data_IF_096731770238
#
_entry.id   IF_096731770238
#
_cell.length_a   1.000
_cell.length_b   1.000
_cell.length_c   1.000
_cell.angle_alpha   90.00
_cell.angle_beta   90.00
_cell.angle_gamma   90.00
#
_symmetry.space_group_name_H-M   'P 1'
#
loop_
_entity.id
_entity.type
_entity.pdbx_description
1 polymer ?
#
# COMPACT_ATOMS: atom_id res chain seq x y z
N UNK A 1 -22.02 1.94 -10.12
CA UNK A 1 -21.17 1.09 -9.04
C UNK A 1 -22.46 0.91 -7.97
N UNK A 2 -22.98 0.20 -7.26
CA UNK A 2 -24.07 -0.42 -6.41
C UNK A 2 -23.49 0.67 -4.85
N UNK A 3 -24.78 1.34 -4.20
CA UNK A 3 -24.09 2.48 -3.91
C UNK A 3 -24.02 1.53 -2.27
N UNK A 4 -23.21 1.26 -1.62
CA UNK A 4 -23.11 0.14 -0.49
C UNK A 4 -23.05 1.58 0.86
N UNK A 5 -23.40 1.15 1.82
CA UNK A 5 -24.12 1.64 3.17
C UNK A 5 -22.43 2.13 4.09
N UNK A 6 -21.29 1.28 3.57
CA UNK A 6 -20.20 1.58 4.04
C UNK A 6 -19.30 1.43 3.27
N UNK A 7 -17.93 2.61 2.72
CA UNK A 7 -17.08 2.31 2.20
C UNK A 7 -15.69 2.73 3.15
N UNK A 8 -14.86 1.46 2.46
CA UNK A 8 -13.95 1.63 3.12
C UNK A 8 -12.71 2.03 2.26
N UNK A 9 -11.61 3.03 3.02
CA UNK A 9 -10.85 3.55 2.32
C UNK A 9 -9.24 3.19 3.00
N UNK A 10 -8.04 3.17 2.18
CA UNK A 10 -6.34 3.28 2.76
C UNK A 10 -5.50 3.93 2.30
N UNK A 11 -4.74 4.21 3.04
CA UNK A 11 -3.67 5.23 2.49
C UNK A 11 -2.53 5.16 2.91
N UNK A 12 -1.58 5.18 1.87
CA UNK A 12 -0.24 4.70 2.29
C UNK A 12 0.48 6.16 2.34
N UNK A 13 1.52 6.26 3.37
CA UNK A 13 2.15 8.08 3.87
C UNK A 13 3.66 7.58 3.26
N UNK A 14 4.70 8.32 3.17
CA UNK A 14 5.89 8.40 2.76
C UNK A 14 6.46 7.91 4.20
N UNK A 15 7.77 7.67 3.81
CA UNK A 15 8.78 7.24 4.85
C UNK A 15 8.84 8.59 5.98
N UNK A 16 8.57 8.43 7.34
CA UNK A 16 9.01 9.28 8.37
C UNK A 16 10.41 9.13 8.65
N UNK A 17 11.47 9.81 8.95
CA UNK A 17 12.85 10.46 9.21
C UNK A 17 13.35 9.16 9.91
N UNK A 18 12.77 7.86 10.75
CA UNK A 18 13.00 7.22 11.56
C UNK A 18 13.37 5.90 10.41
N UNK A 19 12.21 6.22 9.57
CA UNK A 19 12.13 4.70 8.32
C UNK A 19 13.60 4.59 7.72
N UNK A 20 13.24 6.19 7.24
CA UNK A 20 14.17 6.73 6.21
C UNK A 20 15.69 6.29 6.81
N UNK A 21 16.49 7.02 7.99
CA UNK A 21 17.29 6.96 8.99
C UNK A 21 17.62 5.45 8.92
N UNK A 22 16.82 4.55 8.69
CA UNK A 22 17.07 2.91 9.25
C UNK A 22 17.28 2.47 8.22
N UNK A 23 17.03 3.13 6.58
CA UNK A 23 16.91 2.56 5.30
C UNK A 23 16.07 1.38 5.16
N UNK A 24 14.66 1.55 6.15
CA UNK A 24 13.40 0.48 5.65
C UNK A 24 12.95 0.47 5.02
N UNK A 25 12.88 -0.63 4.32
CA UNK A 25 12.04 -0.94 2.50
C UNK A 25 10.83 -0.50 2.92
N UNK A 26 10.45 -0.28 1.42
CA UNK A 26 8.80 -0.33 1.17
C UNK A 26 8.25 -1.53 1.35
N UNK A 27 7.35 -2.52 1.80
CA UNK A 27 6.53 -3.26 1.59
C UNK A 27 5.33 -3.69 0.86
N UNK A 28 4.88 -2.33 0.80
CA UNK A 28 3.46 -1.61 0.22
C UNK A 28 3.39 -1.62 -1.57
N UNK A 29 2.59 -2.28 -2.14
CA UNK A 29 2.28 -1.99 -3.33
C UNK A 29 0.78 -1.82 -3.91
N UNK A 30 0.24 -0.82 -4.42
CA UNK A 30 -0.94 -0.54 -4.95
C UNK A 30 -1.02 -0.93 -6.27
N UNK A 31 -2.34 -1.21 -6.48
CA UNK A 31 -2.65 -1.40 -8.14
C UNK A 31 -4.58 -1.15 -7.98
N UNK A 32 -4.63 0.08 -8.50
CA UNK A 32 -5.81 0.39 -8.76
C UNK A 32 -6.83 0.31 -7.33
N UNK A 33 -7.24 -0.09 -7.07
CA UNK A 33 -8.08 -0.48 -5.46
C UNK A 33 -7.51 -1.66 -4.84
N UNK A 34 -6.75 -2.20 -5.06
CA UNK A 34 -5.65 -3.44 -4.29
C UNK A 34 -4.72 -2.77 -4.11
N UNK A 35 -4.32 -3.47 -2.37
CA UNK A 35 -3.67 -2.98 -1.93
C UNK A 35 -2.39 -4.10 -1.44
N UNK A 36 -1.53 -4.31 -1.89
CA UNK A 36 -0.57 -5.77 -1.98
C UNK A 36 0.70 -5.49 -0.86
N UNK A 37 0.42 -6.68 0.73
CA UNK A 37 1.60 -6.12 1.28
C UNK A 37 2.70 -7.92 1.35
N UNK A 38 3.65 -7.52 0.75
CA UNK A 38 5.01 -8.70 1.34
C UNK A 38 5.49 -8.30 2.24
N UNK A 39 5.98 -9.85 2.75
CA UNK A 39 6.57 -10.34 3.75
C UNK A 39 8.36 -10.09 3.68
N UNK A 40 8.83 -9.10 4.37
CA UNK A 40 10.21 -9.01 3.86
C UNK A 40 10.96 -10.25 4.44
N UNK A 41 10.43 -11.06 5.66
CA UNK A 41 11.27 -12.17 6.19
C UNK A 41 10.47 -13.50 5.29
N UNK A 42 9.49 -13.39 4.92
CA UNK A 42 9.40 -14.80 4.35
C UNK A 42 9.03 -14.03 2.60
N UNK A 43 10.15 -14.16 1.98
CA UNK A 43 10.02 -13.50 0.70
C UNK A 43 9.16 -14.72 -0.17
N UNK A 44 8.93 -16.22 -0.23
CA UNK A 44 8.22 -17.25 -0.84
C UNK A 44 6.92 -17.38 -0.34
N UNK A 45 6.11 -16.65 0.68
CA UNK A 45 4.91 -16.72 0.86
C UNK A 45 3.88 -15.63 -0.30
N UNK A 46 4.52 -15.35 -0.84
CA UNK A 46 4.09 -14.03 -2.17
C UNK A 46 3.46 -12.81 -1.74
N UNK A 47 3.09 -11.90 -1.71
CA UNK A 47 1.91 -10.74 -1.91
C UNK A 47 0.71 -11.08 -1.24
N UNK A 48 0.54 -10.99 -0.07
CA UNK A 48 -0.97 -11.10 -0.10
C UNK A 48 -1.73 -9.10 0.00
N UNK A 49 -2.87 -9.57 -1.11
CA UNK A 49 -3.84 -8.53 -1.64
C UNK A 49 -5.03 -8.27 -0.73
N UNK A 50 -5.27 -7.41 -0.74
CA UNK A 50 -6.73 -6.59 -0.23
C UNK A 50 -7.04 -5.76 -0.66
N UNK A 51 -8.22 -5.76 -1.09
CA UNK A 51 -9.35 -4.65 -2.07
C UNK A 51 -10.05 -3.81 -1.43
N UNK A 52 -10.56 -2.96 -1.58
CA UNK A 52 -11.12 -1.79 -0.72
C UNK A 52 -12.00 -1.17 -2.09
N UNK A 53 -12.69 -0.25 -1.46
CA UNK A 53 -13.36 1.11 -2.36
C UNK A 53 -12.52 1.91 -2.98
N UNK A 54 -11.89 2.07 -2.51
CA UNK A 54 -10.28 3.46 -2.48
C UNK A 54 -9.03 2.69 -2.33
N UNK A 55 -8.37 2.74 -2.62
CA UNK A 55 -6.32 2.63 -2.24
C UNK A 55 -5.62 4.04 -2.75
N UNK A 56 -5.35 4.79 -1.84
CA UNK A 56 -4.52 6.19 -1.56
C UNK A 56 -3.12 6.18 -1.62
N UNK A 57 -2.05 6.12 -2.83
CA UNK A 57 -0.71 6.07 -3.11
C UNK A 57 -0.29 7.72 -2.84
N UNK A 58 0.05 7.72 -1.61
CA UNK A 58 0.87 8.71 -1.43
C UNK A 58 2.15 8.90 -0.96
N UNK A 59 2.76 7.70 -0.93
CA UNK A 59 3.98 7.29 -0.54
C UNK A 59 5.37 7.91 -1.32
N UNK A 60 5.03 8.15 -3.00
CA UNK A 60 6.17 8.71 -3.24
C UNK A 60 5.49 10.03 -4.26
N UNK A 61 6.00 11.26 -4.61
CA UNK A 61 5.75 12.41 -5.18
C UNK A 61 5.28 11.80 -6.78
N UNK A 62 5.94 10.76 -7.54
CA UNK A 62 5.99 10.49 -8.79
C UNK A 62 4.74 9.40 -9.17
N UNK A 63 3.84 9.69 -9.45
CA UNK A 63 2.83 8.61 -10.18
C UNK A 63 3.83 7.72 -11.03
N UNK A 64 3.85 6.31 -10.73
CA UNK A 64 4.66 5.47 -11.72
C UNK A 64 3.33 6.12 -13.14
N UNK A 65 4.06 5.96 -14.33
CA UNK A 65 3.56 5.70 -15.60
C UNK A 65 3.16 4.49 -16.06
#
# INVERSE_FOLDING_TARGET
MASASVKVAVRVRPFNARETGRNAKCVIQMQGNTTCISNPKQPKDGAKNFTFDHSYWSHTAVPDK
#
